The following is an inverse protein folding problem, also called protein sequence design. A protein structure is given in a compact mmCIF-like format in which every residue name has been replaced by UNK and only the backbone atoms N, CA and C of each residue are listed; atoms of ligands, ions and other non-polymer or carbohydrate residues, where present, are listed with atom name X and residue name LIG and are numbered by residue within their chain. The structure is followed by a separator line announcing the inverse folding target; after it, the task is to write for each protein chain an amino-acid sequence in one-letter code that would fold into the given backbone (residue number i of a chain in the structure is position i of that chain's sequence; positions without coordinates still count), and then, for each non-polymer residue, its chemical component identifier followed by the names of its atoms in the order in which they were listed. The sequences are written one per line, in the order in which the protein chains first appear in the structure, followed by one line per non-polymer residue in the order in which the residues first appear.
data_IF_437786156191
#
_entry.id   IF_437786156191
#
_cell.length_a   1.000
_cell.length_b   1.000
_cell.length_c   1.000
_cell.angle_alpha   90.00
_cell.angle_beta   90.00
_cell.angle_gamma   90.00
#
_symmetry.space_group_name_H-M   'P 1'
#
loop_
_entity.id
_entity.type
_entity.pdbx_description
1 polymer ?
#
# COMPACT_ATOMS: atom_id res chain seq x y z
N UNK A 1 -2.85 8.91 -2.30
CA UNK A 1 -1.65 9.44 -1.50
C UNK A 1 -0.39 9.34 -2.31
N UNK A 2 -0.05 10.81 -2.75
CA UNK A 2 1.17 11.16 -3.27
C UNK A 2 1.98 11.80 -3.17
N UNK A 3 3.63 11.62 -2.53
CA UNK A 3 4.33 12.91 -2.34
C UNK A 3 5.02 12.72 -3.48
N UNK A 4 5.72 13.97 -3.92
CA UNK A 4 6.26 14.26 -4.80
C UNK A 4 8.06 14.59 -4.47
N UNK A 5 8.71 13.76 -4.81
CA UNK A 5 10.21 14.16 -4.71
C UNK A 5 10.92 14.67 -5.69
N UNK A 6 11.84 14.72 -5.67
CA UNK A 6 13.06 15.91 -6.05
C UNK A 6 12.43 16.03 -8.13
N UNK A 7 12.10 17.03 -8.37
CA UNK A 7 12.34 17.34 -9.88
C UNK A 7 13.35 16.65 -10.90
N UNK A 8 13.03 15.49 -11.86
CA UNK A 8 13.61 15.16 -12.84
C UNK A 8 13.84 16.25 -14.06
N UNK A 9 15.24 16.12 -14.67
CA UNK A 9 15.41 16.77 -15.80
C UNK A 9 14.56 17.02 -16.51
N UNK A 10 13.63 15.99 -17.28
CA UNK A 10 12.99 15.27 -17.96
C UNK A 10 11.08 16.33 -17.63
N UNK A 11 11.15 16.91 -16.40
CA UNK A 11 9.95 17.52 -16.01
C UNK A 11 8.90 16.56 -14.88
N UNK A 12 9.77 14.94 -14.86
CA UNK A 12 9.28 14.09 -14.37
C UNK A 12 9.55 14.53 -12.40
N UNK A 13 8.68 13.83 -11.66
CA UNK A 13 8.92 13.63 -10.38
C UNK A 13 9.15 12.89 -9.72
N UNK A 14 10.35 12.29 -8.74
CA UNK A 14 10.44 10.85 -7.90
C UNK A 14 9.28 11.19 -7.01
N UNK A 15 8.78 10.40 -7.52
CA UNK A 15 7.68 9.72 -6.73
C UNK A 15 7.50 8.41 -5.99
N UNK A 16 7.05 8.51 -4.56
CA UNK A 16 6.94 7.23 -3.41
C UNK A 16 5.61 6.68 -3.23
N UNK A 17 5.24 5.74 -3.62
CA UNK A 17 4.02 4.78 -3.17
C UNK A 17 3.72 4.57 -1.97
N UNK A 18 2.96 4.85 -1.36
CA UNK A 18 2.55 4.02 0.21
C UNK A 18 0.92 4.02 0.02
N UNK A 19 0.51 3.14 0.96
CA UNK A 19 -0.35 3.06 1.72
C UNK A 19 -0.39 2.31 3.02
N UNK A 20 -1.91 3.47 3.92
CA UNK A 20 -1.98 2.44 5.48
C UNK A 20 -3.17 2.29 5.37
N UNK A 21 -3.33 0.88 6.01
CA UNK A 21 -4.74 0.29 5.77
C UNK A 21 -4.76 -0.34 6.91
N UNK A 22 -6.69 -0.75 7.44
CA UNK A 22 -6.59 -1.52 8.59
C UNK A 22 -7.72 -2.33 8.42
N UNK A 23 -8.08 -3.55 8.69
CA UNK A 23 -9.60 -4.30 8.76
C UNK A 23 -9.90 -5.51 9.71
N UNK A 24 -11.15 -6.12 9.51
CA UNK A 24 -12.16 -5.75 9.12
C UNK A 24 -12.48 -3.75 9.79
N UNK A 25 -13.53 -3.56 9.05
CA UNK A 25 -13.95 -2.12 9.72
C UNK A 25 -14.56 -2.38 11.73
N UNK A 26 -15.53 -3.16 11.48
CA UNK A 26 -16.54 -3.24 12.51
C UNK A 26 -15.68 -4.26 14.10
N UNK A 27 -14.63 -4.54 13.76
CA UNK A 27 -13.53 -5.42 14.63
C UNK A 27 -12.43 -5.47 13.99
N UNK A 28 -11.43 -4.29 14.35
CA UNK A 28 -10.08 -4.39 13.06
C UNK A 28 -9.00 -5.59 13.84
N UNK A 29 -8.36 -6.21 13.04
CA UNK A 29 -7.66 -7.27 13.66
C UNK A 29 -6.16 -7.22 12.66
N UNK A 30 -6.31 -6.58 11.76
CA UNK A 30 -4.71 -6.38 11.22
C UNK A 30 -4.86 -4.89 10.46
N UNK A 31 -3.29 -4.26 11.08
CA UNK A 31 -2.92 -2.83 10.10
C UNK A 31 -2.02 -2.95 9.48
N UNK A 32 -2.29 -2.17 8.48
CA UNK A 32 -0.77 -3.04 7.28
C UNK A 32 -0.23 -1.00 7.14
N UNK A 33 0.81 -1.34 7.00
CA UNK A 33 1.44 0.59 5.95
C UNK A 33 2.81 -0.01 4.73
N UNK A 34 2.16 0.19 3.74
CA UNK A 34 3.09 -0.26 2.71
C UNK A 34 3.54 0.77 2.18
N UNK A 35 5.25 1.16 1.68
CA UNK A 35 6.52 2.09 0.99
C UNK A 35 6.54 1.34 -0.14
N UNK A 36 7.04 1.60 -1.11
CA UNK A 36 7.56 1.63 -2.60
C UNK A 36 8.27 3.10 -2.95
N UNK A 37 9.71 2.27 -2.81
CA UNK A 37 10.42 3.45 -3.57
C UNK A 37 10.42 3.34 -4.80
N UNK A 38 9.83 4.43 -5.28
CA UNK A 38 9.98 4.77 -6.49
C UNK A 38 8.46 4.34 -7.40
N UNK A 39 7.39 4.71 -6.37
CA UNK A 39 6.30 4.29 -6.75
C UNK A 39 5.06 5.08 -7.03
N UNK A 40 4.23 4.52 -7.39
CA UNK A 40 2.67 4.77 -6.91
C UNK A 40 1.62 4.22 -5.66
N UNK A 41 0.68 5.08 -5.04
CA UNK A 41 0.18 4.54 -3.91
C UNK A 41 -0.92 3.60 -4.72
N UNK A 42 -2.02 4.06 -5.53
CA UNK A 42 -2.59 3.09 -6.39
C UNK A 42 -2.56 2.51 -7.01
N UNK A 43 -1.32 2.20 -8.09
CA UNK A 43 -0.80 1.16 -8.77
C UNK A 43 -0.03 0.39 -8.26
N UNK A 44 0.70 0.93 -7.23
CA UNK A 44 1.77 -0.16 -6.58
C UNK A 44 1.52 -0.38 -5.08
N UNK A 45 0.88 0.46 -5.01
CA UNK A 45 1.28 0.22 -3.09
C UNK A 45 -0.07 -0.58 -2.70
N UNK A 46 -1.15 -0.47 -2.80
CA UNK A 46 -2.50 -0.92 -2.59
C UNK A 46 -2.99 -2.40 -3.49
N UNK A 47 -1.98 -2.93 -4.54
CA UNK A 47 -2.35 -4.05 -4.86
C UNK A 47 -1.52 -4.88 -3.92
N UNK A 48 -0.47 -4.68 -3.49
CA UNK A 48 0.17 -5.28 -2.24
C UNK A 48 -0.32 -5.67 -0.74
N UNK A 49 -1.07 -4.50 -0.59
CA UNK A 49 -1.84 -4.05 0.71
C UNK A 49 -3.12 -5.33 0.39
N UNK A 50 -3.61 -5.13 -0.46
CA UNK A 50 -4.93 -5.98 -0.94
C UNK A 50 -4.25 -7.42 -1.00
N UNK A 51 -2.70 -7.99 -1.85
CA UNK A 51 -2.52 -9.34 -1.26
C UNK A 51 -1.73 -9.69 -0.03
N UNK A 52 -1.49 -8.69 1.32
CA UNK A 52 -1.02 -8.81 2.12
C UNK A 52 -2.86 -9.20 2.81
N UNK A 53 -3.64 -8.53 2.96
CA UNK A 53 -5.21 -8.95 3.25
C UNK A 53 -5.85 -10.08 2.99
N UNK A 54 -5.38 -10.62 1.94
CA UNK A 54 -6.20 -12.34 1.51
C UNK A 54 -5.50 -13.12 1.85
N UNK A 55 -3.96 -13.30 1.67
CA UNK A 55 -3.16 -14.18 2.58
C UNK A 55 -3.87 -13.95 3.93
N UNK A 56 -3.73 -13.08 4.98
CA UNK A 56 -4.10 -13.11 6.40
C UNK A 56 -5.43 -13.68 6.42
N UNK A 57 -6.55 -12.88 5.69
CA UNK A 57 -7.84 -13.48 5.69
C UNK A 57 -7.92 -15.14 5.14
N UNK A 58 -7.19 -15.64 4.09
CA UNK A 58 -7.55 -16.63 3.72
C UNK A 58 -6.37 -17.81 5.13
N UNK A 59 -5.40 -17.08 5.96
CA UNK A 59 -5.02 -18.20 7.06
C UNK A 59 -6.26 -18.58 7.74
N UNK A 60 -6.52 -17.39 8.42
CA UNK A 60 -7.44 -16.97 9.18
C UNK A 60 -8.64 -17.78 9.26
N UNK A 61 -8.97 -18.40 7.53
CA UNK A 61 -10.33 -19.06 7.20
C UNK A 61 -10.29 -20.41 7.37
N UNK A 62 -8.85 -21.09 7.41
CA UNK A 62 -8.30 -22.29 7.17
C UNK A 62 -8.12 -23.11 8.80
N UNK A 63 -7.91 -21.81 9.94
CA UNK A 63 -7.81 -22.18 11.39
C UNK A 63 -9.65 -22.48 11.88
#
# INVERSE_FOLDING_TARGET
TAEFGVAYSDGGYDEHGYVIAFGPVPNPEIAIAVYIKHGNGAYHASPVAREIFEAYFSVVAER
#
